data_IF_497829978211
#
_entry.id   IF_497829978211
#
_cell.length_a   1.000
_cell.length_b   1.000
_cell.length_c   1.000
_cell.angle_alpha   90.00
_cell.angle_beta   90.00
_cell.angle_gamma   90.00
#
_symmetry.space_group_name_H-M   'P 1'
#
loop_
_entity.id
_entity.type
_entity.pdbx_description
1 polymer ?
#
# COMPACT_ATOMS: atom_id res chain seq x y z
N UNK A 1 -17.88 -5.99 -19.20
CA UNK A 1 -16.95 -5.02 -19.12
C UNK A 1 -15.79 -5.57 -20.04
N UNK A 2 -14.48 -4.81 -20.39
CA UNK A 2 -13.72 -4.75 -21.26
C UNK A 2 -12.86 -5.69 -21.23
N UNK A 3 -11.87 -5.45 -19.94
CA UNK A 3 -11.55 -6.30 -18.81
C UNK A 3 -12.17 -7.63 -18.09
N UNK A 4 -11.00 -8.74 -18.07
CA UNK A 4 -11.00 -9.59 -16.91
C UNK A 4 -11.07 -9.45 -15.98
N UNK A 5 -11.42 -9.72 -14.73
CA UNK A 5 -11.47 -9.46 -13.66
C UNK A 5 -11.30 -10.72 -12.70
N UNK A 6 -10.59 -10.59 -11.79
CA UNK A 6 -10.25 -12.12 -11.26
C UNK A 6 -9.63 -11.94 -9.35
N UNK A 7 -10.61 -12.35 -8.71
CA UNK A 7 -10.59 -11.87 -6.97
C UNK A 7 -10.37 -13.16 -6.64
N UNK A 8 -9.38 -12.87 -5.15
CA UNK A 8 -9.39 -14.11 -4.59
C UNK A 8 -9.87 -14.07 -3.41
N UNK A 9 -10.19 -15.33 -2.89
CA UNK A 9 -10.69 -15.19 -1.61
C UNK A 9 -10.52 -16.64 -1.17
N UNK A 10 -10.20 -16.74 0.24
CA UNK A 10 -9.96 -17.87 1.18
C UNK A 10 -10.91 -19.03 1.76
N UNK A 11 -11.02 -19.84 1.40
CA UNK A 11 -12.40 -20.70 1.67
C UNK A 11 -11.81 -20.93 3.32
N UNK A 12 -12.23 -20.95 4.76
CA UNK A 12 -12.45 -21.13 5.74
C UNK A 12 -11.67 -22.51 6.18
N UNK A 13 -13.04 -23.40 5.58
CA UNK A 13 -12.69 -24.82 6.35
C UNK A 13 -11.64 -25.72 5.44
N UNK A 14 -11.33 -25.67 4.19
CA UNK A 14 -10.77 -26.50 3.18
C UNK A 14 -9.27 -26.05 2.87
N UNK A 15 -9.05 -24.15 3.64
CA UNK A 15 -8.01 -23.81 3.46
C UNK A 15 -7.62 -22.96 1.88
N UNK A 16 -8.88 -23.92 0.83
CA UNK A 16 -8.20 -23.73 -0.64
C UNK A 16 -8.91 -21.69 -0.78
N UNK A 17 -7.55 -21.64 -1.66
CA UNK A 17 -7.83 -20.54 -2.72
C UNK A 17 -9.00 -20.56 -3.83
N UNK A 18 -9.88 -20.15 -3.51
CA UNK A 18 -11.16 -19.36 -4.32
C UNK A 18 -10.68 -18.30 -5.27
N UNK A 19 -10.80 -18.57 -6.89
CA UNK A 19 -10.54 -17.23 -7.92
C UNK A 19 -11.99 -17.20 -8.43
N UNK A 20 -12.16 -16.05 -7.73
CA UNK A 20 -13.53 -15.47 -7.85
C UNK A 20 -13.70 -15.07 -9.51
N UNK A 21 -14.40 -14.93 -10.28
CA UNK A 21 -14.03 -14.57 -11.83
C UNK A 21 -13.82 -15.66 -12.79
N UNK A 22 -13.14 -16.83 -12.04
CA UNK A 22 -12.40 -18.04 -12.51
C UNK A 22 -13.47 -19.24 -12.90
N UNK A 23 -12.71 -19.88 -13.47
CA UNK A 23 -13.93 -21.40 -13.71
C UNK A 23 -14.32 -22.13 -12.72
N UNK A 24 -15.49 -22.45 -13.04
CA UNK A 24 -16.55 -22.35 -11.46
C UNK A 24 -17.01 -21.66 -10.59
N UNK A 25 -16.74 -20.50 -10.86
CA UNK A 25 -17.00 -19.01 -10.18
C UNK A 25 -17.26 -17.52 -10.65
N UNK A 26 -17.30 -17.60 -11.83
CA UNK A 26 -17.90 -16.91 -13.22
C UNK A 26 -18.86 -16.23 -12.90
N UNK A 27 -20.02 -17.14 -12.51
CA UNK A 27 -21.42 -16.28 -11.89
C UNK A 27 -21.52 -15.70 -11.04
N UNK A 28 -20.49 -15.43 -9.95
CA UNK A 28 -20.64 -14.74 -8.63
C UNK A 28 -20.51 -13.41 -8.85
N UNK A 29 -21.46 -12.51 -8.92
CA UNK A 29 -21.59 -11.15 -9.01
C UNK A 29 -20.79 -11.05 -7.91
N UNK A 30 -19.93 -9.59 -8.91
CA UNK A 30 -18.77 -8.73 -8.55
C UNK A 30 -19.15 -8.19 -7.07
N UNK A 31 -19.89 -8.05 -6.82
CA UNK A 31 -20.22 -7.41 -5.36
C UNK A 31 -19.58 -8.06 -4.43
N UNK A 32 -20.18 -9.58 -4.68
CA UNK A 32 -20.55 -10.38 -3.61
C UNK A 32 -18.90 -10.75 -3.34
N UNK A 33 -18.09 -11.19 -4.80
CA UNK A 33 -16.98 -11.53 -4.87
C UNK A 33 -15.81 -10.45 -4.42
N UNK A 34 -16.18 -9.40 -4.03
CA UNK A 34 -15.53 -7.92 -3.57
C UNK A 34 -15.61 -8.06 -2.09
N UNK A 35 -16.92 -8.38 -1.56
CA UNK A 35 -16.97 -8.23 -0.50
C UNK A 35 -16.24 -10.12 0.33
N UNK A 36 -16.50 -10.75 -0.32
CA UNK A 36 -15.59 -12.24 0.29
C UNK A 36 -14.13 -11.87 0.06
N UNK A 37 -13.59 -11.19 -1.03
CA UNK A 37 -11.98 -10.86 -0.96
C UNK A 37 -11.47 -10.28 -0.03
N UNK A 38 -12.19 -9.41 0.80
CA UNK A 38 -11.92 -8.49 1.72
C UNK A 38 -12.31 -8.63 2.57
N UNK A 39 -12.90 -10.21 3.30
CA UNK A 39 -13.52 -10.29 4.52
C UNK A 39 -12.57 -10.61 5.67
N UNK A 40 -11.56 -9.15 6.10
CA UNK A 40 -10.55 -9.91 6.51
C UNK A 40 -11.14 -9.86 7.87
N UNK A 41 -10.44 -11.35 9.00
CA UNK A 41 -10.76 -11.87 10.16
C UNK A 41 -10.83 -10.69 10.95
N UNK A 42 -11.32 -10.67 12.06
CA UNK A 42 -11.79 -9.76 13.19
C UNK A 42 -12.03 -8.27 13.05
N UNK A 43 -12.34 -8.23 11.59
CA UNK A 43 -13.31 -7.02 11.10
C UNK A 43 -14.58 -7.35 10.40
N UNK A 44 -14.22 -8.02 9.87
CA UNK A 44 -15.39 -8.58 8.74
C UNK A 44 -15.85 -10.12 9.36
N UNK A 45 -17.08 -10.84 8.75
CA UNK A 45 -17.80 -11.59 9.21
C UNK A 45 -17.51 -12.83 7.40
N UNK A 46 -17.00 -14.20 7.78
CA UNK A 46 -16.94 -14.65 6.33
C UNK A 46 -18.23 -14.44 5.62
N UNK A 47 -18.19 -14.62 4.41
CA UNK A 47 -19.15 -14.67 3.38
C UNK A 47 -19.90 -16.04 2.69
N UNK A 48 -20.47 -16.16 3.02
CA UNK A 48 -21.33 -17.70 2.07
C UNK A 48 -21.51 -17.86 0.89
N UNK A 49 -20.50 -18.33 -0.07
CA UNK A 49 -20.79 -18.55 -1.66
C UNK A 49 -21.04 -19.68 -1.65
N UNK A 50 -21.73 -20.06 -2.61
CA UNK A 50 -21.78 -21.90 -3.16
C UNK A 50 -21.70 -22.48 -2.01
N UNK A 51 -22.22 -21.98 -0.61
CA UNK A 51 -22.24 -22.85 0.52
C UNK A 51 -20.87 -22.98 1.08
N UNK A 52 -20.01 -22.24 0.87
CA UNK A 52 -18.37 -22.20 1.26
C UNK A 52 -18.28 -21.26 2.18
N UNK A 53 -17.54 -20.84 3.22
CA UNK A 53 -17.51 -19.88 4.07
C UNK A 53 -16.52 -18.95 3.58
N UNK A 54 -16.02 -18.10 2.44
CA UNK A 54 -14.80 -17.55 2.41
C UNK A 54 -14.24 -16.06 3.39
N UNK A 55 -13.49 -15.85 3.31
CA UNK A 55 -12.68 -14.69 3.89
C UNK A 55 -11.59 -14.32 2.91
N UNK A 56 -10.92 -13.39 3.42
CA UNK A 56 -10.05 -12.01 2.76
C UNK A 56 -8.99 -13.01 2.09
N UNK A 57 -9.03 -13.06 0.45
CA UNK A 57 -7.57 -13.45 -0.05
C UNK A 57 -6.56 -13.78 0.08
N UNK A 58 -5.64 -12.29 0.74
CA UNK A 58 -4.61 -11.82 0.91
C UNK A 58 -3.79 -12.79 1.99
N UNK A 59 -4.54 -13.61 2.51
CA UNK A 59 -4.30 -14.65 3.80
C UNK A 59 -3.64 -15.34 3.26
N UNK A 60 -3.96 -16.10 1.97
CA UNK A 60 -3.30 -17.05 1.39
C UNK A 60 -1.83 -16.63 0.04
N UNK A 61 -2.21 -15.61 -0.29
CA UNK A 61 -1.05 -14.84 -1.18
C UNK A 61 -1.42 -13.44 -1.16
N UNK A 62 -0.23 -12.69 -0.93
CA UNK A 62 -0.81 -11.11 -0.90
C UNK A 62 -0.93 -10.42 -2.21
N UNK A 63 -0.32 -11.07 -3.73
CA UNK A 63 -0.35 -10.98 -4.70
C UNK A 63 -0.79 -11.45 -5.89
N UNK A 64 -0.88 -12.82 -5.98
CA UNK A 64 -1.64 -13.68 -6.64
C UNK A 64 -1.43 -13.23 -8.14
N UNK A 65 0.06 -13.44 -8.45
CA UNK A 65 0.75 -12.60 -9.94
C UNK A 65 0.66 -14.18 -10.50
N UNK A 66 0.68 -15.59 -9.77
CA UNK A 66 0.52 -16.96 -10.81
C UNK A 66 -0.77 -16.45 -11.34
N UNK A 67 -2.20 -16.45 -10.99
CA UNK A 67 -3.30 -16.32 -11.76
C UNK A 67 -2.91 -15.44 -13.42
N UNK A 68 -2.53 -13.98 -13.09
CA UNK A 68 -2.55 -13.52 -13.74
C UNK A 68 -1.36 -14.09 -14.75
N UNK A 69 -0.15 -14.90 -14.76
CA UNK A 69 0.71 -14.96 -15.66
C UNK A 69 0.25 -16.37 -15.95
N UNK A 70 -0.70 -17.59 -15.27
CA UNK A 70 -1.74 -18.41 -16.24
C UNK A 70 -2.73 -17.92 -16.99
N UNK A 71 -3.19 -16.88 -17.34
CA UNK A 71 -3.75 -16.55 -17.72
C UNK A 71 -2.76 -15.76 -19.23
N UNK A 72 -2.05 -15.45 -18.98
CA UNK A 72 -1.00 -15.58 -20.19
C UNK A 72 -0.32 -13.99 -20.30
N UNK A 73 -0.48 -13.53 -18.96
CA UNK A 73 -0.02 -12.08 -18.63
C UNK A 73 1.59 -11.95 -19.08
N UNK A 74 1.82 -11.42 -20.19
CA UNK A 74 3.45 -10.90 -20.25
C UNK A 74 4.39 -9.72 -19.44
N UNK A 75 3.46 -9.29 -19.09
CA UNK A 75 3.83 -7.70 -17.92
C UNK A 75 2.69 -7.96 -17.06
N UNK A 76 3.43 -7.75 -15.40
CA UNK A 76 2.53 -7.59 -14.54
C UNK A 76 2.96 -6.32 -13.36
N UNK A 77 2.00 -5.83 -13.19
CA UNK A 77 2.11 -4.73 -12.13
C UNK A 77 1.82 -4.81 -10.71
N UNK A 78 2.54 -5.32 -10.23
CA UNK A 78 2.08 -5.32 -8.36
C UNK A 78 2.29 -4.57 -7.51
N UNK A 79 0.99 -3.95 -7.12
CA UNK A 79 0.93 -2.66 -6.16
C UNK A 79 0.92 -3.34 -5.19
N UNK A 80 1.88 -3.19 -3.87
CA UNK A 80 1.69 -3.47 -2.40
C UNK A 80 2.03 -2.30 -1.25
N UNK A 81 0.45 -1.77 -1.12
CA UNK A 81 0.13 -1.07 0.01
C UNK A 81 0.86 -1.61 1.22
N UNK A 82 0.89 -2.84 1.47
CA UNK A 82 0.92 -3.38 3.08
C UNK A 82 2.53 -3.41 3.51
N UNK A 83 3.24 -2.53 3.52
CA UNK A 83 4.27 -2.29 3.97
C UNK A 83 4.60 -1.93 5.36
N UNK A 84 5.17 -2.58 6.13
CA UNK A 84 5.51 -2.93 7.55
C UNK A 84 6.39 -1.46 7.89
N UNK A 85 6.28 -0.04 9.21
CA UNK A 85 6.04 0.50 9.51
C UNK A 85 7.55 0.68 10.20
N UNK A 86 8.95 1.07 9.60
CA UNK A 86 10.06 1.22 10.50
C UNK A 86 10.12 2.35 11.27
N UNK A 87 9.92 2.23 12.59
CA UNK A 87 9.91 3.08 13.60
C UNK A 87 12.03 3.29 13.52
N UNK A 88 12.69 4.52 13.50
CA UNK A 88 13.67 4.41 13.56
C UNK A 88 13.96 4.74 14.81
N UNK A 89 13.51 4.90 15.89
CA UNK A 89 13.32 5.59 16.79
C UNK A 89 13.96 7.46 17.37
N UNK A 90 13.73 8.26 16.56
CA UNK A 90 14.56 9.29 15.97
C UNK A 90 13.40 10.14 16.81
N UNK A 91 11.99 10.05 16.38
CA UNK A 91 11.20 10.93 17.12
C UNK A 91 10.60 10.95 18.44
N UNK A 92 10.61 11.85 18.82
CA UNK A 92 10.24 11.96 20.70
C UNK A 92 8.81 12.62 20.79
N UNK A 93 7.88 11.92 21.07
CA UNK A 93 6.92 12.71 21.83
C UNK A 93 6.76 13.57 23.09
N UNK A 94 6.36 14.75 23.37
CA UNK A 94 6.39 15.21 24.64
C UNK A 94 5.30 14.57 25.65
N UNK A 95 5.64 14.62 26.76
CA UNK A 95 4.53 14.04 27.67
C UNK A 95 4.88 14.60 29.20
N UNK A 96 3.65 14.50 29.54
CA UNK A 96 3.44 15.36 31.06
C UNK A 96 4.42 15.02 32.12
N UNK A 97 5.27 13.99 31.81
CA UNK A 97 6.07 13.29 32.91
C UNK A 97 7.47 13.67 32.09
N UNK A 98 7.84 13.67 31.15
CA UNK A 98 8.74 13.89 30.13
C UNK A 98 8.88 13.70 28.67
N UNK A 99 9.93 13.60 27.71
CA UNK A 99 9.62 13.33 26.24
C UNK A 99 9.69 11.43 26.79
N UNK A 100 8.93 10.62 25.17
CA UNK A 100 9.01 8.96 24.92
C UNK A 100 9.15 9.00 23.87
N UNK A 101 9.54 8.00 23.19
CA UNK A 101 10.12 7.72 21.82
C UNK A 101 8.31 6.77 21.89
N UNK A 102 7.72 7.33 20.51
CA UNK A 102 6.22 6.78 20.34
C UNK A 102 7.02 5.12 19.35
N UNK A 103 6.41 4.22 20.09
CA UNK A 103 6.70 2.72 19.96
C UNK A 103 5.05 2.37 19.43
N UNK A 104 5.09 1.48 18.39
CA UNK A 104 3.91 0.78 18.26
C UNK A 104 3.38 -0.08 18.90
N UNK A 105 4.05 -0.49 20.29
CA UNK A 105 3.40 -0.86 21.67
C UNK A 105 2.47 0.21 22.00
N UNK A 106 2.67 1.30 22.25
CA UNK A 106 2.00 1.94 22.79
C UNK A 106 0.61 2.94 22.04
N UNK A 107 0.28 1.64 21.12
CA UNK A 107 -0.96 2.36 19.98
C UNK A 107 -2.15 1.44 20.03
N UNK A 108 -2.22 0.48 20.58
CA UNK A 108 -2.96 -0.34 21.47
C UNK A 108 -2.86 -1.91 20.60
N UNK A 109 -3.70 -3.24 21.09
CA UNK A 109 -3.97 -4.04 20.59
C UNK A 109 -4.09 -4.39 18.64
N UNK A 110 -5.12 -3.67 18.57
CA UNK A 110 -5.37 -3.90 16.97
C UNK A 110 -4.16 -3.27 16.44
N UNK A 111 -3.30 -1.74 16.29
CA UNK A 111 -2.34 -1.65 15.92
C UNK A 111 -1.12 -2.33 15.85
N UNK A 112 -1.24 -3.38 17.15
CA UNK A 112 0.01 -4.15 17.13
C UNK A 112 -0.16 -5.36 16.02
N UNK A 113 -1.78 -5.61 16.28
CA UNK A 113 -2.07 -6.82 15.32
C UNK A 113 -1.95 -6.71 13.66
N UNK A 114 -2.54 -5.22 13.55
CA UNK A 114 -2.10 -5.00 12.19
C UNK A 114 -0.59 -4.40 11.38
N UNK A 115 0.32 -4.44 12.36
CA UNK A 115 1.66 -3.93 12.08
C UNK A 115 2.01 -5.87 12.19
N UNK A 116 2.02 -6.09 12.88
CA UNK A 116 2.18 -7.86 12.73
C UNK A 116 1.87 -8.65 11.40
N UNK A 117 0.61 -8.33 10.75
CA UNK A 117 -0.06 -8.11 9.86
C UNK A 117 0.86 -7.75 8.56
N UNK A 118 1.24 -6.89 8.79
CA UNK A 118 2.19 -6.24 7.52
C UNK A 118 3.26 -6.70 7.61
N UNK A 119 3.87 -6.80 8.62
CA UNK A 119 5.02 -7.65 8.67
C UNK A 119 5.66 -9.23 8.42
N UNK A 120 4.40 -9.91 8.50
CA UNK A 120 4.43 -11.23 7.65
C UNK A 120 3.86 -11.27 6.51
N UNK A 121 3.10 -9.96 6.09
CA UNK A 121 2.00 -10.39 4.88
C UNK A 121 3.35 -9.67 3.64
N UNK A 122 4.19 -8.74 4.37
CA UNK A 122 5.23 -8.07 3.72
C UNK A 122 6.62 -9.64 3.06
N UNK A 123 7.08 -9.96 4.28
CA UNK A 123 8.10 -11.31 3.93
C UNK A 123 8.04 -11.87 3.06
N UNK A 124 6.74 -12.78 3.20
CA UNK A 124 6.14 -13.58 2.42
C UNK A 124 5.90 -12.98 0.69
N UNK A 125 5.99 -11.72 0.99
CA UNK A 125 5.65 -10.75 -0.41
C UNK A 125 6.99 -11.35 -1.19
N UNK A 126 8.32 -10.52 -0.66
CA UNK A 126 9.53 -10.98 -0.72
C UNK A 126 10.38 -11.82 -1.04
N UNK A 127 9.82 -12.88 -0.33
CA UNK A 127 9.96 -14.09 -0.19
C UNK A 127 9.82 -14.88 -2.10
N UNK A 128 8.19 -14.31 -2.41
CA UNK A 128 7.58 -14.86 -3.64
C UNK A 128 8.86 -13.97 -4.79
N UNK A 129 9.05 -12.66 -4.12
CA UNK A 129 9.46 -11.71 -5.70
C UNK A 129 11.19 -12.24 -5.80
N UNK A 130 11.68 -12.65 -4.69
CA UNK A 130 13.44 -13.46 -4.96
C UNK A 130 13.08 -14.66 -5.78
N UNK A 131 12.03 -15.14 -5.95
CA UNK A 131 11.47 -16.44 -6.92
C UNK A 131 10.79 -16.22 -8.28
N UNK A 132 10.49 -15.14 -8.25
CA UNK A 132 9.61 -14.60 -9.44
C UNK A 132 10.32 -14.49 -11.08
N UNK A 133 11.66 -14.52 -10.62
CA UNK A 133 12.40 -14.43 -12.21
C UNK A 133 12.80 -16.05 -12.87
N UNK A 134 13.40 -16.68 -11.59
CA UNK A 134 13.16 -18.35 -12.05
C UNK A 134 11.58 -19.00 -12.48
N UNK A 135 10.40 -18.64 -11.33
CA UNK A 135 9.42 -19.33 -11.58
C UNK A 135 8.57 -18.74 -12.41
N UNK A 136 8.61 -17.82 -13.40
CA UNK A 136 8.47 -17.17 -14.67
C UNK A 136 9.14 -16.52 -15.62
N UNK A 137 9.69 -17.38 -16.02
CA UNK A 137 10.97 -16.93 -16.99
C UNK A 137 9.85 -16.30 -18.68
N UNK A 138 10.71 -15.36 -18.78
CA UNK A 138 9.56 -14.20 -20.06
C UNK A 138 8.51 -13.34 -19.41
N UNK A 139 7.78 -13.18 -18.05
CA UNK A 139 7.25 -12.68 -17.81
C UNK A 139 8.12 -11.09 -17.21
N UNK A 140 7.94 -10.20 -17.41
CA UNK A 140 8.05 -8.57 -16.79
C UNK A 140 7.31 -8.17 -15.63
N UNK A 141 7.91 -8.47 -14.23
CA UNK A 141 7.08 -8.18 -13.05
C UNK A 141 7.34 -6.86 -12.35
N UNK A 142 6.94 -5.85 -12.07
CA UNK A 142 7.18 -4.72 -11.37
C UNK A 142 6.41 -4.53 -10.82
N UNK A 143 7.07 -4.45 -9.24
CA UNK A 143 6.57 -4.11 -7.58
C UNK A 143 6.63 -3.09 -7.29
N UNK A 144 5.72 -2.39 -7.07
CA UNK A 144 5.83 -0.87 -6.31
C UNK A 144 5.29 -1.03 -5.00
N UNK A 145 6.31 -0.26 -4.30
CA UNK A 145 6.05 -0.37 -2.83
C UNK A 145 6.23 1.49 -2.35
N UNK A 146 5.40 1.63 -0.73
CA UNK A 146 5.67 2.96 -0.60
C UNK A 146 7.07 2.65 0.16
N UNK A 147 7.32 3.71 0.53
CA UNK A 147 8.87 3.36 1.28
C UNK A 147 8.39 3.49 2.56
N UNK A 148 9.12 2.29 3.02
CA UNK A 148 9.13 1.95 4.83
C UNK A 148 8.96 3.12 5.82
N UNK A 149 10.05 4.16 5.65
CA UNK A 149 9.79 5.49 6.41
C UNK A 149 8.86 6.35 6.35
N UNK A 150 8.19 6.02 5.13
CA UNK A 150 6.81 6.65 4.94
C UNK A 150 5.81 7.12 6.18
N UNK A 151 5.97 7.66 6.61
CA UNK A 151 5.15 8.13 7.57
C UNK A 151 3.70 8.09 7.31
N UNK A 152 3.28 9.04 6.47
CA UNK A 152 1.53 9.18 6.07
C UNK A 152 1.29 7.85 5.97
N UNK A 153 1.73 7.27 5.16
CA UNK A 153 1.21 5.51 4.71
C UNK A 153 1.28 5.07 6.00
N UNK A 154 1.67 5.26 7.24
CA UNK A 154 1.27 4.22 8.66
C UNK A 154 0.45 5.26 9.59
N UNK A 155 0.86 6.28 9.60
CA UNK A 155 -0.28 7.24 10.42
C UNK A 155 -1.70 7.12 10.01
N UNK A 156 -1.79 6.65 9.02
CA UNK A 156 -3.35 6.86 8.62
C UNK A 156 -3.43 5.53 8.67
N UNK A 157 -4.71 5.25 9.18
CA UNK A 157 -5.93 4.32 9.22
C UNK A 157 -6.21 3.95 8.03
N UNK A 158 -5.81 2.58 7.87
CA UNK A 158 -6.70 2.36 6.25
C UNK A 158 -8.13 2.60 6.32
N UNK A 159 -8.99 2.62 7.30
CA UNK A 159 -10.19 2.97 8.07
C UNK A 159 -10.90 4.29 7.59
N UNK A 160 -9.72 5.08 8.03
CA UNK A 160 -10.30 6.44 8.01
C UNK A 160 -10.57 7.38 6.86
N UNK A 161 -12.01 6.85 6.61
CA UNK A 161 -12.39 7.44 5.02
C UNK A 161 -12.45 9.13 4.88
N UNK A 162 -12.15 9.76 6.08
CA UNK A 162 -11.68 11.56 5.87
C UNK A 162 -10.30 11.83 5.29
N UNK A 163 -9.26 10.80 5.37
CA UNK A 163 -7.73 10.98 5.21
C UNK A 163 -7.94 9.91 3.28
N UNK A 164 -8.87 9.40 3.21
CA UNK A 164 -8.75 8.63 1.80
C UNK A 164 -7.77 9.26 0.56
N UNK A 165 -8.54 10.46 0.20
CA UNK A 165 -7.97 11.65 -0.44
C UNK A 165 -6.71 11.95 -0.78
N UNK A 166 -6.12 12.00 0.52
CA UNK A 166 -4.63 12.74 1.25
C UNK A 166 -4.02 11.33 0.96
N UNK A 167 -4.18 10.22 1.49
CA UNK A 167 -3.86 8.96 1.34
C UNK A 167 -3.27 8.75 -0.45
N UNK A 168 -4.68 8.86 -1.34
CA UNK A 168 -4.22 8.26 -2.60
C UNK A 168 -3.27 9.29 -3.11
N UNK A 169 -3.24 10.88 -2.78
CA UNK A 169 -2.37 12.17 -3.20
C UNK A 169 -1.24 11.22 -3.39
N UNK A 170 -0.83 10.62 -1.63
CA UNK A 170 0.64 10.92 -1.47
C UNK A 170 0.84 9.43 -1.92
N UNK A 171 -0.12 8.71 -2.10
CA UNK A 171 0.59 6.98 -2.96
C UNK A 171 0.92 7.70 -4.17
N UNK A 172 0.12 8.37 -4.84
CA UNK A 172 0.22 9.12 -5.91
C UNK A 172 1.91 9.51 -6.21
N UNK A 173 1.86 10.60 -5.43
CA UNK A 173 3.37 11.34 -5.03
C UNK A 173 4.80 10.58 -5.17
N UNK A 174 4.22 9.62 -4.20
CA UNK A 174 5.18 8.77 -3.42
C UNK A 174 5.71 7.68 -5.24
N UNK A 175 4.64 6.89 -5.52
CA UNK A 175 5.24 6.08 -6.71
C UNK A 175 5.60 6.98 -7.75
N UNK A 176 5.14 8.48 -8.11
CA UNK A 176 6.02 8.93 -9.22
C UNK A 176 7.06 9.80 -8.73
N UNK A 177 7.88 9.95 -7.50
CA UNK A 177 9.23 10.08 -7.48
C UNK A 177 9.80 8.64 -7.56
N UNK A 178 9.62 7.55 -6.45
CA UNK A 178 10.07 6.38 -7.30
C UNK A 178 10.29 5.91 -8.83
N UNK A 179 9.25 6.27 -9.62
CA UNK A 179 8.98 6.38 -11.35
C UNK A 179 10.36 7.37 -11.48
N UNK A 180 10.58 8.31 -11.37
CA UNK A 180 11.56 9.13 -11.45
C UNK A 180 12.86 8.70 -11.21
N UNK A 181 13.11 8.03 -10.03
CA UNK A 181 14.20 7.22 -9.56
C UNK A 181 15.18 6.11 -10.57
N UNK A 182 13.39 5.46 -10.78
CA UNK A 182 14.22 3.90 -11.76
C UNK A 182 13.75 4.07 -13.21
N UNK A 183 13.72 5.32 -13.63
CA UNK A 183 12.74 6.00 -15.26
C UNK A 183 13.51 4.99 -16.41
N UNK A 184 15.01 4.86 -16.21
CA UNK A 184 15.78 4.36 -17.54
C UNK A 184 15.76 3.15 -17.46
N UNK A 185 15.28 1.92 -16.53
CA UNK A 185 14.94 1.05 -16.21
C UNK A 185 13.41 0.43 -16.46
N UNK A 186 12.61 1.33 -16.15
CA UNK A 186 11.19 1.17 -15.88
C UNK A 186 10.45 1.43 -17.26
N UNK A 187 10.87 2.44 -18.06
CA UNK A 187 11.16 2.70 -19.13
C UNK A 187 11.27 1.71 -20.22
N UNK A 188 12.31 0.92 -20.12
CA UNK A 188 13.58 -0.37 -21.20
C UNK A 188 12.27 -1.27 -20.64
N UNK A 189 12.00 -1.74 -19.73
CA UNK A 189 11.11 -3.20 -19.30
C UNK A 189 9.27 -2.56 -20.16
N UNK A 190 9.07 -1.59 -19.43
CA UNK A 190 7.59 -1.06 -20.45
C UNK A 190 7.58 -1.06 -22.32
N UNK A 191 8.80 -0.65 -22.15
CA UNK A 191 8.78 -0.45 -23.94
C UNK A 191 9.06 -1.67 -25.16
N UNK A 192 9.05 -2.58 -24.10
CA UNK A 192 9.16 -4.11 -24.37
C UNK A 192 7.37 -4.39 -24.38
N UNK A 193 7.05 -3.96 -23.76
CA UNK A 193 5.57 -4.37 -23.92
C UNK A 193 4.43 -3.15 -24.51
N UNK A 194 5.31 -2.64 -25.36
CA UNK A 194 5.03 -1.20 -26.19
C UNK A 194 3.74 -0.13 -25.54
N UNK A 195 4.18 -0.33 -24.05
CA UNK A 195 3.99 0.95 -23.00
C UNK A 195 5.12 2.02 -22.64
N UNK A 196 4.60 3.32 -23.27
CA UNK A 196 5.64 4.02 -23.48
C UNK A 196 5.59 5.05 -21.86
N UNK A 197 6.28 5.20 -21.25
CA UNK A 197 6.58 6.49 -20.11
C UNK A 197 7.10 7.87 -20.36
N UNK A 198 5.93 8.86 -20.46
CA UNK A 198 6.44 10.49 -21.07
C UNK A 198 7.93 10.50 -20.06
N UNK A 199 8.84 11.40 -20.15
CA UNK A 199 9.76 11.84 -19.00
C UNK A 199 9.13 13.06 -18.55
N UNK A 200 8.83 13.95 -19.84
CA UNK A 200 8.27 14.69 -19.68
C UNK A 200 7.05 15.22 -18.82
N UNK A 201 6.02 14.08 -19.18
CA UNK A 201 5.31 13.91 -17.64
C UNK A 201 5.70 13.23 -16.17
N UNK A 202 6.63 12.65 -15.93
CA UNK A 202 7.42 12.21 -14.37
C UNK A 202 7.75 13.70 -14.08
N UNK A 203 8.64 13.98 -14.89
CA UNK A 203 9.50 15.85 -14.50
C UNK A 203 8.37 16.98 -14.25
N UNK A 204 7.46 16.79 -14.86
CA UNK A 204 6.01 18.06 -14.36
C UNK A 204 5.60 17.44 -13.44
N UNK A 205 5.50 16.85 -12.76
CA UNK A 205 4.85 16.04 -11.92
C UNK A 205 5.67 16.13 -11.01
N UNK A 206 6.59 15.61 -10.74
CA UNK A 206 8.19 16.07 -9.66
C UNK A 206 8.27 17.49 -9.39
N UNK A 207 8.64 18.35 -10.34
CA UNK A 207 8.54 19.50 -10.32
C UNK A 207 7.57 20.25 -9.36
N UNK A 208 5.96 19.93 -9.94
CA UNK A 208 4.47 20.14 -9.11
C UNK A 208 5.03 19.81 -7.52
N UNK A 209 5.46 18.81 -7.39
CA UNK A 209 5.63 18.44 -5.42
C UNK A 209 6.09 18.79 -5.22
N UNK A 210 7.51 18.78 -5.53
CA UNK A 210 8.77 19.74 -5.02
C UNK A 210 8.33 21.40 -4.64
N UNK A 211 7.71 21.97 -5.36
CA UNK A 211 7.13 23.29 -5.59
C UNK A 211 5.64 23.38 -4.05
N UNK A 212 5.56 21.98 -3.90
CA UNK A 212 4.38 22.35 -2.87
C UNK A 212 5.00 21.79 -1.42
N UNK A 213 5.54 21.17 -1.74
CA UNK A 213 6.94 20.91 -0.28
C UNK A 213 7.07 22.10 0.64
N UNK A 214 7.73 22.28 -0.90
CA UNK A 214 8.30 24.31 -0.34
C UNK A 214 7.98 25.20 0.45
N UNK A 215 6.81 25.02 -0.36
CA UNK A 215 5.30 25.86 -0.09
C UNK A 215 4.56 25.34 1.28
N UNK A 216 4.58 24.15 1.76
CA UNK A 216 4.11 23.87 3.09
C UNK A 216 5.60 23.83 4.20
N UNK A 217 6.90 23.58 3.90
CA UNK A 217 7.46 23.88 4.70
C UNK A 217 7.91 25.17 4.89
N UNK A 218 8.01 26.46 4.24
CA UNK A 218 7.97 27.35 4.13
C UNK A 218 6.81 28.32 4.82
N UNK A 219 5.64 27.50 4.95
CA UNK A 219 4.42 27.93 5.70
C UNK A 219 4.40 27.23 7.18
N UNK A 220 5.11 26.16 7.96
CA UNK A 220 5.16 25.51 8.71
C UNK A 220 6.34 26.79 9.35
N UNK A 221 7.53 27.10 8.69
CA UNK A 221 8.34 28.06 8.98
C UNK A 221 7.87 29.22 9.93
N UNK A 222 6.95 29.80 9.19
CA UNK A 222 6.47 30.67 9.06
C UNK A 222 5.54 30.81 10.45
N UNK A 223 4.93 30.08 10.53
CA UNK A 223 4.00 29.48 11.73
C UNK A 223 4.52 28.80 12.72
N UNK A 224 5.92 28.06 12.81
CA UNK A 224 6.93 28.27 13.95
C UNK A 224 7.19 29.44 14.36
N UNK A 225 7.57 30.52 13.41
CA UNK A 225 8.44 31.66 14.02
C UNK A 225 6.81 32.59 14.48
N UNK A 226 6.00 32.60 13.75
CA UNK A 226 4.32 33.52 15.07
C UNK A 226 4.40 32.33 16.44
N UNK A 227 4.36 31.58 16.59
CA UNK A 227 4.15 30.82 17.93
C UNK A 227 5.33 30.94 18.62
N UNK A 228 6.39 30.97 18.24
CA UNK A 228 7.88 31.04 19.31
C UNK A 228 7.56 32.68 19.19
N UNK A 229 7.46 33.41 18.83
CA UNK A 229 7.00 34.96 18.83
C UNK A 229 5.95 35.64 19.92
N UNK A 230 4.89 34.66 19.76
CA UNK A 230 3.87 34.72 20.55
C UNK A 230 4.06 34.28 22.34
N UNK A 231 4.60 33.52 22.47
CA UNK A 231 5.38 32.59 23.56
C UNK A 231 6.09 33.59 24.13
N UNK A 232 6.91 34.17 23.60
CA UNK A 232 8.14 35.18 23.90
C UNK A 232 7.30 36.32 24.75
N UNK A 233 6.15 37.11 23.73
CA UNK A 233 5.69 37.97 24.92
C UNK A 233 4.54 37.66 25.52
N UNK A 234 4.57 36.21 26.07
CA UNK A 234 3.67 35.66 27.22
C UNK A 234 4.26 35.52 28.73
N UNK A 235 6.23 35.41 28.49
CA UNK A 235 6.96 35.42 29.52
C UNK A 235 7.60 37.03 29.76
N UNK A 236 7.33 37.70 29.30
CA UNK A 236 7.46 39.19 29.69
C UNK A 236 6.01 40.02 30.12
N UNK A 237 5.46 39.15 30.37
CA UNK A 237 4.13 40.64 31.04
C UNK A 237 3.60 39.92 32.36
#
# INVERSE_FOLDING_TARGET
>A
LDNELYLTATDLDTCERIVLGGEEWDDVPIARSVAASTALPMLYKPVEIKGRQLVDGGIRSTTNVDIAVERGAKFVIVVNPLVPYVNDFQKVIPTLLGSRVRRVADMGFPQIGYQTFKLLAHQRLHEAVSQWKEKYPGVDIILIEPDPNDELMFETNIMNFAKRVEIARHGFESVTLRLAQDYDTLRTVCAKHGIEISAARVRKVVRKFDKEREKTAAWRRILEQTTGALLRQSEEG
#
